data_IF_963338728437
#
_entry.id   IF_963338728437
#
_cell.length_a   1.000
_cell.length_b   1.000
_cell.length_c   1.000
_cell.angle_alpha   90.00
_cell.angle_beta   90.00
_cell.angle_gamma   90.00
#
_symmetry.space_group_name_H-M   'P 1'
#
loop_
_entity.id
_entity.type
_entity.pdbx_description
1 polymer ?
#
# COMPACT_ATOMS: atom_id res chain seq x y z
N UNK A 1 -47.68 19.48 -55.12
CA UNK A 1 -47.67 20.23 -56.25
C UNK A 1 -46.53 19.88 -57.26
N UNK A 2 -45.84 19.34 -58.43
CA UNK A 2 -44.84 19.33 -59.34
C UNK A 2 -43.48 19.85 -58.97
N UNK A 3 -42.50 18.93 -59.66
CA UNK A 3 -42.32 18.38 -60.56
C UNK A 3 -41.04 17.43 -59.73
N UNK A 4 -40.41 15.80 -60.89
CA UNK A 4 -40.38 15.49 -62.14
C UNK A 4 -38.87 15.65 -62.90
N UNK A 5 -38.53 15.00 -63.33
CA UNK A 5 -37.17 15.83 -63.96
C UNK A 5 -36.01 14.49 -63.46
N UNK A 6 -35.88 13.04 -64.07
CA UNK A 6 -36.07 12.14 -65.12
C UNK A 6 -34.36 12.81 -65.29
N UNK A 7 -33.33 11.57 -65.66
CA UNK A 7 -32.47 11.10 -66.62
C UNK A 7 -31.60 9.78 -65.93
N UNK A 8 -31.30 8.44 -65.93
CA UNK A 8 -31.91 7.85 -67.25
C UNK A 8 -30.55 6.97 -67.56
N UNK A 9 -30.08 6.09 -67.40
CA UNK A 9 -29.12 5.29 -68.12
C UNK A 9 -27.85 6.03 -69.09
N UNK A 10 -26.84 5.07 -69.39
CA UNK A 10 -26.09 3.79 -69.68
C UNK A 10 -24.82 3.94 -69.57
N UNK A 11 -24.06 2.78 -69.47
CA UNK A 11 -24.08 0.79 -69.29
C UNK A 11 -23.17 0.24 -69.76
N UNK A 12 -23.08 -0.69 -68.95
CA UNK A 12 -22.01 -2.16 -69.01
C UNK A 12 -20.76 -2.08 -69.50
N UNK A 13 -19.86 -2.95 -68.58
CA UNK A 13 -18.35 -3.75 -68.85
C UNK A 13 -18.13 -4.48 -67.48
N UNK A 14 -18.27 -5.84 -67.22
CA UNK A 14 -17.97 -6.82 -68.35
C UNK A 14 -16.17 -7.44 -67.62
N UNK A 15 -16.39 -8.97 -67.27
CA UNK A 15 -15.81 -10.15 -67.43
C UNK A 15 -14.13 -9.81 -67.02
N UNK A 16 -13.79 -10.72 -65.61
CA UNK A 16 -12.67 -11.64 -65.34
C UNK A 16 -12.59 -12.37 -64.01
N UNK A 17 -12.16 -13.37 -64.36
CA UNK A 17 -12.06 -14.44 -62.74
C UNK A 17 -10.76 -14.84 -62.91
N UNK A 18 -10.43 -14.18 -61.73
CA UNK A 18 -8.83 -15.07 -61.48
C UNK A 18 -8.81 -15.87 -60.43
N UNK A 19 -8.24 -17.45 -60.34
CA UNK A 19 -8.08 -17.78 -59.37
C UNK A 19 -6.72 -17.56 -58.57
N UNK A 20 -6.84 -17.38 -57.20
CA UNK A 20 -5.59 -17.74 -56.43
C UNK A 20 -5.87 -18.51 -54.80
N UNK A 21 -5.49 -19.30 -54.84
CA UNK A 21 -5.28 -20.47 -53.97
C UNK A 21 -4.63 -19.90 -52.54
N UNK A 22 -4.92 -19.29 -51.80
CA UNK A 22 -4.51 -18.85 -50.58
C UNK A 22 -4.57 -19.38 -49.42
N UNK A 23 -3.62 -20.73 -48.78
CA UNK A 23 -4.37 -20.72 -47.45
C UNK A 23 -3.90 -20.26 -46.37
N UNK A 24 -4.54 -19.66 -45.80
CA UNK A 24 -3.89 -18.85 -44.90
C UNK A 24 -4.15 -19.54 -43.61
N UNK A 25 -2.86 -20.04 -43.47
CA UNK A 25 -2.94 -20.43 -41.95
C UNK A 25 -3.19 -19.74 -40.86
N UNK A 26 -4.59 -20.67 -40.16
CA UNK A 26 -5.20 -19.89 -38.94
C UNK A 26 -3.95 -20.00 -38.08
N UNK A 27 -2.81 -18.66 -37.89
CA UNK A 27 -2.26 -18.81 -36.44
C UNK A 27 -3.19 -18.75 -34.92
N UNK A 28 -3.50 -19.83 -34.80
CA UNK A 28 -3.61 -20.02 -33.32
C UNK A 28 -3.11 -18.98 -32.48
N UNK A 29 -3.73 -17.68 -32.25
CA UNK A 29 -3.22 -16.24 -30.95
C UNK A 29 -3.18 -17.01 -29.96
N UNK A 30 -2.09 -17.12 -29.24
CA UNK A 30 -2.05 -17.61 -27.95
C UNK A 30 -2.99 -16.93 -27.49
N UNK A 31 -3.93 -17.48 -26.21
CA UNK A 31 -4.46 -16.54 -25.43
C UNK A 31 -3.37 -16.32 -24.73
N UNK A 32 -3.73 -14.54 -24.73
CA UNK A 32 -3.55 -13.69 -24.21
C UNK A 32 -3.10 -13.49 -22.61
N UNK A 33 -2.34 -13.99 -22.22
CA UNK A 33 -1.73 -14.37 -20.79
C UNK A 33 -2.13 -13.53 -20.21
N UNK A 34 -2.98 -13.43 -19.39
CA UNK A 34 -3.83 -12.01 -18.44
C UNK A 34 -2.60 -11.31 -17.78
N UNK A 35 -2.12 -10.29 -17.96
CA UNK A 35 -1.33 -9.76 -17.53
C UNK A 35 -2.23 -9.46 -16.17
N UNK A 36 -1.71 -10.17 -14.79
CA UNK A 36 -2.25 -10.06 -13.38
C UNK A 36 -2.50 -8.52 -13.21
N UNK A 37 -3.96 -7.58 -13.55
CA UNK A 37 -4.20 -6.35 -13.18
C UNK A 37 -3.28 -5.75 -11.89
N UNK A 38 -2.10 -5.02 -12.07
CA UNK A 38 -1.10 -4.80 -10.93
C UNK A 38 -2.54 -3.34 -10.50
N UNK A 39 -3.54 -4.11 -9.25
CA UNK A 39 -4.66 -3.18 -8.55
C UNK A 39 -3.62 -2.23 -7.61
N UNK A 40 -3.54 -1.07 -8.31
CA UNK A 40 -2.58 0.11 -7.29
C UNK A 40 -3.81 -0.15 -5.92
N UNK A 41 -3.50 -0.82 -4.39
CA UNK A 41 -4.04 -0.68 -3.34
C UNK A 41 -3.78 0.75 -2.76
N UNK A 42 -4.49 1.37 -2.83
CA UNK A 42 -4.42 2.92 -2.07
C UNK A 42 -4.41 2.72 -0.47
N UNK A 43 -3.65 3.11 0.59
CA UNK A 43 -3.76 3.63 1.99
C UNK A 43 -5.12 3.83 2.38
N UNK A 44 -5.75 2.92 3.36
CA UNK A 44 -7.33 3.14 3.64
C UNK A 44 -6.91 4.29 4.60
N UNK A 45 -7.81 5.36 4.75
CA UNK A 45 -7.15 6.24 5.64
C UNK A 45 -8.02 5.95 6.87
N UNK A 46 -9.27 5.15 6.56
CA UNK A 46 -10.20 4.67 7.99
C UNK A 46 -9.24 3.88 9.36
N UNK A 47 -8.03 3.33 8.74
CA UNK A 47 -7.82 1.75 9.51
C UNK A 47 -7.49 2.66 11.18
N UNK A 48 -7.07 1.91 12.42
CA UNK A 48 -6.59 2.19 13.01
C UNK A 48 -4.70 2.32 13.28
N UNK A 49 -4.67 2.81 14.16
CA UNK A 49 -3.28 2.80 14.31
C UNK A 49 -2.32 1.60 14.12
N UNK A 50 -2.58 0.70 15.53
CA UNK A 50 -2.58 -0.88 14.79
C UNK A 50 -2.69 -1.31 13.78
N UNK A 51 -3.61 -1.18 12.89
CA UNK A 51 -3.72 -1.44 11.38
C UNK A 51 -2.97 -1.35 10.85
N UNK A 52 -2.74 -0.07 10.75
CA UNK A 52 -2.14 1.25 9.80
C UNK A 52 -0.22 0.22 10.15
N UNK A 53 -0.09 0.10 11.15
CA UNK A 53 1.37 -0.58 11.65
C UNK A 53 1.18 -1.99 10.98
N UNK A 54 0.26 -2.60 11.20
CA UNK A 54 0.24 -4.34 10.84
C UNK A 54 1.03 -4.27 9.06
N UNK A 55 -0.23 -3.31 8.53
CA UNK A 55 -0.04 -3.09 7.03
C UNK A 55 1.62 -3.11 6.54
N UNK A 56 2.47 -1.50 7.37
CA UNK A 56 3.49 -1.21 7.09
C UNK A 56 4.47 -2.22 7.10
N UNK A 57 4.53 -3.04 8.53
CA UNK A 57 5.53 -4.10 8.60
C UNK A 57 5.36 -4.89 7.81
N UNK A 58 3.90 -5.72 7.36
CA UNK A 58 3.53 -6.66 6.25
C UNK A 58 4.48 -6.14 4.80
N UNK A 59 4.48 -4.89 4.98
CA UNK A 59 4.98 -3.82 3.89
C UNK A 59 6.45 -4.28 3.49
N UNK A 60 7.23 -4.20 4.84
CA UNK A 60 8.55 -3.78 4.88
C UNK A 60 9.01 -5.12 4.66
N UNK A 61 8.46 -6.08 5.56
CA UNK A 61 8.80 -7.79 5.24
C UNK A 61 8.70 -7.67 4.12
N UNK A 62 7.94 -8.15 2.97
CA UNK A 62 7.52 -8.16 1.45
C UNK A 62 9.03 -7.26 0.77
N UNK A 63 9.37 -6.37 1.20
CA UNK A 63 10.95 -5.56 0.74
C UNK A 63 12.27 -6.72 1.45
N UNK A 64 12.43 -6.85 2.54
CA UNK A 64 13.42 -7.39 3.26
C UNK A 64 13.36 -9.18 2.06
N UNK A 65 12.33 -9.11 2.20
CA UNK A 65 12.34 -10.94 1.55
C UNK A 65 13.13 -10.75 0.35
N UNK A 66 13.29 -9.71 -0.32
CA UNK A 66 14.32 -9.52 -1.70
C UNK A 66 13.47 -9.92 -3.18
N UNK A 67 12.01 -10.94 -2.86
CA UNK A 67 11.18 -11.30 -3.39
C UNK A 67 10.56 -10.56 -5.08
N UNK A 68 10.53 -9.53 -4.87
CA UNK A 68 9.77 -8.19 -5.52
C UNK A 68 10.60 -7.63 -6.50
N UNK A 69 9.97 -7.26 -7.60
CA UNK A 69 10.12 -6.53 -8.62
C UNK A 69 10.40 -5.43 -8.39
N UNK A 70 11.42 -4.78 -9.17
CA UNK A 70 11.65 -3.24 -9.23
C UNK A 70 10.49 -2.51 -8.76
N UNK A 71 9.69 -2.90 -9.52
CA UNK A 71 8.25 -2.11 -10.50
C UNK A 71 7.36 -1.99 -8.93
N UNK A 72 7.61 -3.22 -8.49
CA UNK A 72 6.44 -4.16 -6.59
C UNK A 72 7.25 -3.14 -6.08
N UNK A 73 8.80 -3.56 -5.86
CA UNK A 73 9.51 -3.05 -4.57
C UNK A 73 9.57 -1.55 -4.34
N UNK A 74 9.10 -0.34 -6.06
CA UNK A 74 9.29 1.37 -5.75
C UNK A 74 7.56 1.23 -4.86
N UNK A 75 6.70 0.49 -5.92
CA UNK A 75 5.64 0.38 -5.53
C UNK A 75 4.80 -0.36 -3.32
N UNK A 76 5.89 -0.69 -3.26
CA UNK A 76 5.72 -0.77 -1.68
C UNK A 76 6.41 -0.22 -0.47
N UNK A 77 7.89 0.36 -1.23
CA UNK A 77 8.17 1.62 -0.67
C UNK A 77 7.24 3.03 -0.38
N UNK A 78 6.27 3.18 -1.52
CA UNK A 78 5.27 4.17 -1.72
C UNK A 78 4.31 4.21 -0.54
N UNK A 79 4.07 2.74 -0.44
CA UNK A 79 2.70 2.47 0.37
C UNK A 79 3.08 2.48 1.65
N UNK A 80 4.61 1.78 1.78
CA UNK A 80 5.25 1.98 3.72
C UNK A 80 5.23 3.69 3.45
N UNK A 81 5.71 4.53 2.71
CA UNK A 81 5.34 5.83 3.21
C UNK A 81 3.67 6.48 3.90
N UNK A 82 2.75 6.05 2.65
CA UNK A 82 1.68 6.59 2.86
C UNK A 82 1.05 5.54 4.14
N UNK A 83 1.28 4.69 5.05
CA UNK A 83 1.11 3.98 5.90
C UNK A 83 2.13 4.51 7.10
N UNK A 84 3.04 4.64 7.23
CA UNK A 84 4.03 5.98 8.10
C UNK A 84 3.32 7.17 7.93
N UNK A 85 3.20 8.41 7.31
CA UNK A 85 2.43 8.98 7.10
C UNK A 85 0.75 9.07 8.18
N UNK A 86 0.15 7.99 8.15
CA UNK A 86 -1.07 7.71 8.66
C UNK A 86 -0.63 7.66 9.55
N UNK A 87 0.06 6.55 10.05
CA UNK A 87 0.62 6.48 11.38
C UNK A 87 1.10 7.64 12.69
N UNK A 88 1.82 8.17 12.14
CA UNK A 88 2.40 9.39 12.18
C UNK A 88 1.03 10.44 12.66
N UNK A 89 0.15 10.64 11.86
CA UNK A 89 -1.41 11.14 12.09
C UNK A 89 -1.90 10.87 13.10
N UNK A 90 -1.90 9.79 13.44
CA UNK A 90 -3.24 9.12 14.33
C UNK A 90 -2.55 9.13 15.61
N UNK A 91 -1.38 9.12 15.95
CA UNK A 91 -0.34 9.69 16.97
C UNK A 91 -0.40 10.74 17.51
N UNK A 92 -0.36 12.12 16.35
CA UNK A 92 -0.81 13.41 16.63
C UNK A 92 -2.24 13.61 16.91
N UNK A 93 -3.04 13.05 16.60
CA UNK A 93 -4.48 13.56 17.09
C UNK A 93 -4.61 12.41 18.30
N UNK A 94 -4.23 11.61 18.73
CA UNK A 94 -4.05 11.04 20.14
C UNK A 94 -3.25 11.62 21.28
N UNK A 95 -1.87 12.89 21.02
CA UNK A 95 -1.36 13.63 21.48
C UNK A 95 -2.02 14.81 21.83
N UNK A 96 -2.57 15.20 20.69
CA UNK A 96 -3.53 16.60 20.79
C UNK A 96 -5.14 16.14 22.08
N UNK A 97 -5.49 14.76 21.95
CA UNK A 97 -6.66 14.93 22.77
C UNK A 97 -6.12 14.46 24.21
N UNK A 98 -5.06 14.07 24.69
CA UNK A 98 -4.52 14.10 25.92
C UNK A 98 -4.05 15.24 26.30
N UNK A 99 -3.52 16.44 25.29
CA UNK A 99 -3.37 17.89 25.33
C UNK A 99 -4.53 18.75 25.78
N UNK A 100 -5.54 18.05 25.61
CA UNK A 100 -6.91 18.65 26.00
C UNK A 100 -7.82 18.04 26.97
N UNK A 101 -7.34 17.21 27.44
CA UNK A 101 -7.67 16.93 28.81
C UNK A 101 -7.20 18.09 30.04
N UNK A 102 -8.19 18.17 30.65
CA UNK A 102 -8.03 19.30 31.88
C UNK A 102 -7.11 18.59 32.56
N UNK A 103 -5.89 19.14 33.18
CA UNK A 103 -4.88 19.08 34.15
C UNK A 103 -5.66 18.66 35.42
N UNK A 104 -6.46 17.25 36.02
CA UNK A 104 -6.70 17.65 37.01
C UNK A 104 -5.53 17.33 38.19
N UNK A 105 -4.98 18.09 39.10
CA UNK A 105 -4.21 18.30 40.11
C UNK A 105 -4.95 17.56 41.52
N UNK A 106 -5.15 16.48 41.17
CA UNK A 106 -5.20 15.43 42.61
C UNK A 106 -4.00 15.86 43.57
N UNK A 107 -4.60 16.30 44.74
CA UNK A 107 -3.29 16.70 45.72
C UNK A 107 -2.90 15.02 46.07
N UNK A 108 -1.35 15.38 46.02
CA UNK A 108 -0.94 14.04 46.03
C UNK A 108 -0.64 14.33 47.67
N UNK A 109 -1.55 13.40 48.21
CA UNK A 109 -1.65 13.67 50.08
C UNK A 109 -0.71 12.84 50.29
N UNK A 110 0.35 13.50 51.24
CA UNK A 110 1.49 13.36 51.65
C UNK A 110 2.00 11.67 52.65
N UNK A 111 0.42 10.93 52.25
CA UNK A 111 0.68 9.30 52.97
C UNK A 111 0.93 8.61 51.83
N UNK A 112 1.11 8.95 50.85
CA UNK A 112 1.78 7.72 49.50
C UNK A 112 3.26 8.62 49.39
N UNK A 113 4.17 9.19 50.15
CA UNK A 113 5.46 9.14 50.37
C UNK A 113 5.66 8.07 50.46
N UNK A 114 6.79 7.34 49.55
CA UNK A 114 7.71 6.14 49.86
C UNK A 114 8.19 5.90 50.84
N UNK A 115 8.05 5.45 52.16
CA UNK A 115 8.69 4.76 53.28
C UNK A 115 10.29 5.19 52.78
N UNK A 116 11.29 5.38 53.69
CA UNK A 116 12.81 5.49 53.25
C UNK A 116 13.48 4.75 53.11
N UNK A 117 12.68 3.16 52.93
CA UNK A 117 13.45 1.56 52.78
C UNK A 117 13.76 1.81 51.33
N UNK A 118 12.69 1.86 50.59
CA UNK A 118 12.75 1.44 49.14
C UNK A 118 13.40 1.68 48.32
N UNK A 119 14.27 3.00 48.64
CA UNK A 119 15.05 3.60 47.50
C UNK A 119 16.60 3.18 48.20
N UNK A 120 17.02 2.92 49.50
CA UNK A 120 18.05 2.47 49.93
C UNK A 120 18.90 0.94 49.36
N UNK A 121 17.36 -0.10 49.32
CA UNK A 121 17.45 -1.22 49.02
C UNK A 121 18.48 -1.21 47.86
N UNK A 122 18.17 -0.41 46.78
CA UNK A 122 18.33 -1.00 45.26
C UNK A 122 19.48 0.02 45.02
N UNK A 123 19.97 0.43 45.67
CA UNK A 123 21.43 1.15 45.99
C UNK A 123 22.69 0.18 45.93
N UNK A 124 22.36 -0.96 46.52
CA UNK A 124 23.49 -2.15 47.11
C UNK A 124 23.49 -2.94 45.83
N UNK A 125 22.52 -3.08 44.81
CA UNK A 125 22.89 -3.99 43.83
C UNK A 125 23.81 -3.43 42.82
N UNK A 126 24.94 -4.12 42.36
CA UNK A 126 25.32 -3.58 41.52
C UNK A 126 24.90 -4.72 40.22
N UNK A 127 25.08 -4.52 39.27
CA UNK A 127 24.58 -4.83 38.03
C UNK A 127 25.25 -5.88 37.64
N UNK A 128 25.23 -7.53 37.89
CA UNK A 128 26.41 -8.42 37.53
C UNK A 128 25.80 -7.68 35.53
N UNK A 129 27.09 -8.23 35.29
CA UNK A 129 27.10 -7.71 33.98
C UNK A 129 27.23 -9.08 32.92
N UNK A 130 26.39 -9.66 32.37
CA UNK A 130 26.39 -10.86 31.60
C UNK A 130 26.82 -10.67 30.45
N UNK A 131 28.19 -11.17 29.76
CA UNK A 131 28.88 -10.34 28.39
C UNK A 131 28.29 -11.37 27.08
N UNK A 132 27.28 -10.32 26.99
CA UNK A 132 26.52 -10.40 25.60
C UNK A 132 27.72 -10.10 24.43
N UNK A 133 28.48 -10.43 24.05
CA UNK A 133 29.34 -10.31 23.17
C UNK A 133 28.82 -9.88 21.57
N UNK A 134 28.63 -9.50 21.37
CA UNK A 134 28.07 -9.16 19.93
C UNK A 134 28.94 -9.34 18.69
N UNK A 135 29.09 -10.39 17.89
CA UNK A 135 30.32 -10.74 17.32
C UNK A 135 29.45 -9.92 15.46
N UNK A 136 30.79 -9.12 14.88
CA UNK A 136 30.16 -8.49 13.82
C UNK A 136 29.69 -9.54 12.58
#
# INVERSE_FOLDING_TARGET
MHRCGQRQHHSRGSSGPARAGGQSFAISRPARRQRRRGGRVSVDASLTYEQALAQLDTTLRALEEGKLSLEDAIAAVARGREYLELCERKLEEARQRIESLPVREEPLTEEDAPHPATVAELRGRTPDTPQGEIPF
#
